data_IF_546525166593
#
_entry.id   IF_546525166593
#
_cell.length_a   1.000
_cell.length_b   1.000
_cell.length_c   1.000
_cell.angle_alpha   90.00
_cell.angle_beta   90.00
_cell.angle_gamma   90.00
#
_symmetry.space_group_name_H-M   'P 1'
#
loop_
_entity.id
_entity.type
_entity.pdbx_description
1 polymer ?
#
# COMPACT_ATOMS: atom_id res chain seq x y z
N UNK A 1 -30.96 41.59 16.10
CA UNK A 1 -31.79 41.01 16.12
C UNK A 1 -30.39 39.51 14.77
N UNK A 2 -30.24 38.65 16.06
CA UNK A 2 -29.94 37.41 15.64
C UNK A 2 -30.33 36.50 14.71
N UNK A 3 -29.65 35.97 13.79
CA UNK A 3 -30.78 35.30 12.76
C UNK A 3 -29.51 33.91 13.10
N UNK A 4 -30.08 32.89 13.83
CA UNK A 4 -29.14 31.43 13.82
C UNK A 4 -29.27 31.18 12.56
N UNK A 5 -28.13 30.15 12.20
CA UNK A 5 -28.24 29.54 11.19
C UNK A 5 -27.78 28.16 11.64
N UNK A 6 -28.45 27.05 11.22
CA UNK A 6 -29.02 26.14 11.84
C UNK A 6 -27.80 24.94 11.86
N UNK A 7 -28.06 23.59 13.25
CA UNK A 7 -26.89 22.50 12.92
C UNK A 7 -27.59 21.80 12.08
N UNK A 8 -26.97 21.52 11.18
CA UNK A 8 -26.74 20.07 10.20
C UNK A 8 -26.22 18.83 10.99
N UNK A 9 -27.05 18.14 11.79
CA UNK A 9 -26.89 17.16 11.96
C UNK A 9 -26.08 16.22 11.35
N UNK A 10 -25.05 14.99 11.95
CA UNK A 10 -24.48 13.67 11.16
C UNK A 10 -24.05 12.93 12.38
N UNK A 11 -24.93 11.95 12.18
CA UNK A 11 -24.55 10.52 11.58
C UNK A 11 -23.80 10.15 13.03
N UNK A 12 -24.20 9.51 13.78
CA UNK A 12 -23.39 8.54 15.13
C UNK A 12 -22.50 7.42 14.54
N UNK A 13 -21.06 7.48 14.68
CA UNK A 13 -20.74 6.38 15.14
C UNK A 13 -20.09 5.84 16.26
N UNK A 14 -21.07 4.63 16.56
CA UNK A 14 -20.83 4.24 17.68
C UNK A 14 -19.70 2.97 17.64
N UNK A 15 -18.49 3.46 18.46
CA UNK A 15 -17.54 2.18 18.49
C UNK A 15 -18.05 1.85 20.48
N UNK A 16 -18.22 0.82 20.41
CA UNK A 16 -18.57 0.27 21.36
C UNK A 16 -17.60 0.81 22.91
N UNK A 17 -18.08 0.57 23.66
CA UNK A 17 -17.72 0.77 25.01
C UNK A 17 -16.79 -0.52 25.61
N UNK A 18 -15.45 -0.05 26.28
CA UNK A 18 -14.76 -0.45 26.84
C UNK A 18 -14.30 0.61 27.56
N UNK A 19 -15.07 0.21 28.73
CA UNK A 19 -15.07 0.76 30.17
C UNK A 19 -13.91 -0.32 31.12
N UNK A 20 -12.73 0.29 30.84
CA UNK A 20 -11.46 -0.22 32.32
C UNK A 20 -11.17 1.03 32.53
N UNK A 21 -11.42 1.47 33.97
CA UNK A 21 -10.66 3.22 34.56
C UNK A 21 -9.62 2.74 34.84
N UNK A 22 -8.44 3.59 34.31
CA UNK A 22 -7.17 4.01 34.52
C UNK A 22 -6.59 5.19 34.62
N UNK A 23 -6.76 5.57 35.75
CA UNK A 23 -5.96 6.82 36.13
C UNK A 23 -6.13 8.19 35.53
N UNK A 24 -6.46 9.29 36.68
CA UNK A 24 -6.53 10.32 36.15
C UNK A 24 -4.94 10.78 35.37
N UNK A 25 -5.19 11.77 34.60
CA UNK A 25 -4.40 12.90 34.05
C UNK A 25 -4.87 14.33 33.96
N UNK A 26 -4.71 14.64 35.29
CA UNK A 26 -5.30 16.11 35.61
C UNK A 26 -3.78 16.38 35.11
N UNK A 27 -3.49 17.15 33.86
CA UNK A 27 -2.78 18.07 33.30
C UNK A 27 -2.96 18.38 32.06
N UNK A 28 -2.84 19.45 32.06
CA UNK A 28 -2.60 20.60 31.13
C UNK A 28 -4.23 21.13 30.00
N UNK A 29 -4.58 22.22 30.66
CA UNK A 29 -5.34 23.20 29.75
C UNK A 29 -5.18 23.31 28.31
N UNK A 30 -4.82 22.81 27.54
CA UNK A 30 -4.59 23.08 26.42
C UNK A 30 -4.47 24.68 26.32
N UNK A 31 -3.75 25.22 26.45
CA UNK A 31 -3.51 27.07 25.98
C UNK A 31 -3.45 27.00 25.11
N UNK A 32 -4.72 27.52 24.46
CA UNK A 32 -4.57 27.90 22.76
C UNK A 32 -3.76 28.87 22.57
N UNK A 33 -2.57 29.00 22.36
CA UNK A 33 -1.68 29.25 21.51
C UNK A 33 -1.89 28.45 19.87
N UNK A 34 -2.28 29.45 19.88
CA UNK A 34 -3.31 29.09 18.40
C UNK A 34 -2.96 29.22 16.81
N UNK A 35 -1.88 30.39 17.36
CA UNK A 35 -1.36 30.84 15.36
C UNK A 35 -0.11 30.76 15.30
N UNK A 36 1.18 30.51 16.08
CA UNK A 36 2.42 31.24 15.91
C UNK A 36 3.51 29.42 16.21
N UNK A 37 2.57 28.27 16.21
CA UNK A 37 3.71 27.11 16.48
C UNK A 37 4.32 27.28 14.58
N UNK A 38 3.82 27.69 13.68
CA UNK A 38 4.19 27.31 12.15
C UNK A 38 3.53 28.19 11.48
N UNK A 39 4.56 29.36 10.74
CA UNK A 39 3.86 30.37 10.02
C UNK A 39 3.49 29.25 9.07
N UNK A 40 3.00 30.02 8.07
CA UNK A 40 2.26 29.33 6.56
C UNK A 40 3.81 29.13 5.99
N UNK A 41 4.34 30.05 5.39
CA UNK A 41 5.46 29.51 4.79
C UNK A 41 6.39 28.10 5.20
N UNK A 42 6.53 28.23 6.65
CA UNK A 42 7.49 27.22 7.18
C UNK A 42 6.67 25.82 7.12
N UNK A 43 5.19 25.64 7.49
CA UNK A 43 4.29 24.33 6.97
C UNK A 43 4.32 23.80 5.59
N UNK A 44 4.51 24.65 4.93
CA UNK A 44 4.14 24.33 3.29
C UNK A 44 5.78 24.08 2.88
N UNK A 45 6.61 24.53 3.48
CA UNK A 45 8.42 24.01 2.91
C UNK A 45 8.00 22.51 3.58
N UNK A 46 7.93 21.97 4.95
CA UNK A 46 7.50 21.02 5.41
C UNK A 46 7.11 19.77 4.74
N UNK A 47 5.51 20.15 4.12
CA UNK A 47 4.69 19.47 3.97
C UNK A 47 5.18 19.46 2.48
N UNK A 48 6.20 19.98 1.58
CA UNK A 48 6.58 20.04 0.49
C UNK A 48 7.97 18.60 0.23
N UNK A 49 8.49 19.35 1.54
CA UNK A 49 10.06 17.81 1.74
C UNK A 49 9.12 16.70 2.15
N UNK A 50 7.60 16.46 2.72
CA UNK A 50 7.18 15.15 2.95
C UNK A 50 6.94 14.26 1.82
N UNK A 51 6.82 15.21 0.77
CA UNK A 51 6.32 14.38 -0.33
C UNK A 51 7.78 14.26 -1.55
N UNK A 52 9.20 14.43 -0.98
CA UNK A 52 10.26 13.92 -1.58
C UNK A 52 9.87 12.46 -1.79
N UNK A 53 10.89 11.78 -2.91
CA UNK A 53 10.22 10.70 -3.08
C UNK A 53 11.53 9.23 -2.09
N UNK A 54 12.63 10.23 -1.56
CA UNK A 54 13.01 9.37 -1.17
C UNK A 54 13.31 9.63 0.99
N UNK A 55 12.41 10.30 1.23
CA UNK A 55 12.69 10.33 2.62
C UNK A 55 10.72 9.86 3.38
N UNK A 56 11.02 9.39 4.14
CA UNK A 56 9.54 9.03 5.05
C UNK A 56 9.08 10.26 5.60
N UNK A 57 8.14 10.32 5.89
CA UNK A 57 6.96 11.33 6.66
C UNK A 57 7.35 11.32 7.91
N UNK A 58 8.17 10.06 8.22
CA UNK A 58 8.03 9.67 10.24
C UNK A 58 9.87 10.96 10.27
N UNK A 59 10.54 10.58 9.16
CA UNK A 59 11.94 11.32 9.14
C UNK A 59 11.31 12.91 8.85
N UNK A 60 10.82 12.84 8.24
CA UNK A 60 10.63 14.84 8.14
C UNK A 60 9.97 15.29 9.15
N UNK A 61 9.07 14.37 9.79
CA UNK A 61 8.73 14.83 11.21
C UNK A 61 9.49 15.00 12.35
N UNK A 62 10.37 14.05 12.38
CA UNK A 62 11.49 14.38 13.43
C UNK A 62 12.12 15.27 13.34
N UNK A 63 12.72 15.74 12.05
CA UNK A 63 13.77 16.57 11.83
C UNK A 63 13.29 18.13 11.79
N UNK A 64 12.14 17.91 11.57
CA UNK A 64 11.14 19.23 11.75
C UNK A 64 10.64 18.87 13.20
N UNK A 65 10.34 18.53 14.26
CA UNK A 65 9.92 18.23 15.36
C UNK A 65 8.42 18.82 15.10
N UNK A 66 7.77 18.06 14.34
CA UNK A 66 6.59 18.18 13.98
C UNK A 66 5.69 16.91 14.59
N UNK A 67 4.94 17.14 14.93
CA UNK A 67 3.95 15.58 15.75
C UNK A 67 3.81 15.12 13.93
N UNK A 68 4.01 13.53 14.49
CA UNK A 68 3.54 13.46 12.86
C UNK A 68 1.77 13.39 12.59
N UNK A 69 0.83 12.93 13.42
CA UNK A 69 -0.66 12.77 13.13
C UNK A 69 -0.53 14.35 12.47
N UNK A 70 0.02 15.65 12.80
CA UNK A 70 0.03 16.97 12.56
C UNK A 70 0.16 17.34 10.65
N UNK A 71 1.92 16.40 10.55
CA UNK A 71 2.17 16.53 8.99
C UNK A 71 1.33 15.66 8.26
N UNK A 72 0.79 14.56 8.87
CA UNK A 72 -0.48 13.54 8.00
C UNK A 72 -1.65 14.74 8.03
N UNK A 73 -2.16 15.54 8.47
CA UNK A 73 -2.84 16.15 8.43
C UNK A 73 -2.95 17.39 7.43
N UNK A 74 -1.99 17.65 7.14
CA UNK A 74 -1.59 19.26 6.32
C UNK A 74 -0.89 18.54 4.58
N UNK A 75 -0.45 17.13 4.77
CA UNK A 75 -0.63 16.76 3.56
C UNK A 75 -1.75 16.17 3.14
N UNK A 76 -2.59 15.69 3.79
CA UNK A 76 -4.10 15.60 3.35
C UNK A 76 -4.98 16.59 2.96
N UNK A 77 -4.63 17.87 3.33
CA UNK A 77 -5.39 19.25 3.17
C UNK A 77 -4.38 19.79 1.96
N UNK A 78 -3.23 19.56 1.63
CA UNK A 78 -2.83 19.86 0.81
C UNK A 78 -2.84 19.08 -1.16
N UNK A 79 -2.82 17.85 -0.58
CA UNK A 79 -3.91 17.10 -1.78
C UNK A 79 -5.64 17.38 -2.07
N UNK A 80 -6.06 17.68 -0.81
CA UNK A 80 -7.43 18.04 -1.18
C UNK A 80 -7.45 19.57 -2.06
N UNK A 81 -6.72 20.37 -1.73
CA UNK A 81 -6.44 21.95 -2.39
C UNK A 81 -5.92 21.60 -3.85
N UNK A 82 -5.61 20.52 -3.93
CA UNK A 82 -4.78 20.58 -5.65
C UNK A 82 -3.62 20.68 -5.22
N UNK A 83 -2.75 21.20 -4.67
CA UNK A 83 -1.23 21.40 -4.60
C UNK A 83 -0.04 20.33 -4.54
N UNK A 84 -0.56 19.01 -5.21
CA UNK A 84 0.22 18.14 -5.17
C UNK A 84 -0.74 16.82 -5.74
N UNK A 85 0.16 16.25 -6.46
CA UNK A 85 -0.20 15.51 -7.85
C UNK A 85 -1.33 14.30 -7.33
N UNK A 86 -2.77 14.30 -7.16
CA UNK A 86 -3.14 13.33 -6.93
C UNK A 86 -3.02 11.75 -6.87
N UNK A 87 -2.73 10.64 -6.20
CA UNK A 87 -2.43 9.56 -5.99
C UNK A 87 -3.66 8.94 -6.42
N UNK A 88 -3.10 8.16 -8.15
CA UNK A 88 -3.81 7.45 -8.87
C UNK A 88 -3.21 5.96 -8.29
N UNK A 89 -4.65 5.24 -9.20
CA UNK A 89 -4.16 4.00 -8.61
C UNK A 89 -3.75 3.33 -10.62
N UNK A 90 -2.21 2.79 -10.26
CA UNK A 90 -1.63 2.57 -11.24
C UNK A 90 -1.84 1.39 -11.59
N UNK A 91 -2.64 0.37 -12.86
CA UNK A 91 -2.87 -0.98 -13.27
C UNK A 91 -1.60 -1.73 -13.06
N UNK A 92 -1.63 -3.08 -12.36
CA UNK A 92 -0.33 -3.50 -12.66
C UNK A 92 -0.27 -5.18 -12.90
N UNK A 93 0.01 -5.28 -14.36
CA UNK A 93 -0.36 -6.06 -15.11
C UNK A 93 0.75 -7.26 -14.70
N UNK A 94 -0.05 -8.31 -13.94
CA UNK A 94 0.86 -9.72 -13.57
C UNK A 94 1.52 -10.25 -15.23
N UNK A 95 2.80 -9.90 -15.16
CA UNK A 95 3.54 -10.88 -15.69
C UNK A 95 3.32 -12.01 -15.55
N UNK A 96 2.33 -12.16 -17.20
CA UNK A 96 2.30 -14.37 -17.46
C UNK A 96 3.64 -15.42 -17.14
N UNK A 97 3.95 -16.12 -16.43
CA UNK A 97 4.84 -16.60 -15.87
C UNK A 97 4.80 -17.56 -17.78
N UNK A 98 5.40 -17.06 -18.23
CA UNK A 98 5.83 -18.33 -19.75
C UNK A 98 5.64 -19.32 -19.25
N UNK A 99 4.81 -20.58 -18.81
CA UNK A 99 5.19 -22.15 -18.50
C UNK A 99 6.18 -22.29 -19.75
N UNK A 100 6.92 -22.83 -18.45
CA UNK A 100 8.17 -23.58 -19.20
C UNK A 100 7.83 -24.13 -20.67
N UNK A 101 7.56 -24.14 -22.00
CA UNK A 101 7.46 -24.90 -23.24
C UNK A 101 8.40 -25.55 -23.37
N UNK A 102 9.16 -26.65 -22.35
CA UNK A 102 10.06 -27.05 -21.99
C UNK A 102 10.43 -28.40 -20.75
N UNK A 103 9.46 -28.42 -19.99
CA UNK A 103 9.28 -29.47 -18.93
C UNK A 103 8.98 -31.10 -20.16
N UNK A 104 9.63 -30.92 -21.01
CA UNK A 104 9.67 -32.33 -22.16
C UNK A 104 10.79 -33.39 -21.50
N UNK A 105 10.16 -34.69 -21.34
CA UNK A 105 10.72 -35.57 -20.96
C UNK A 105 11.87 -36.29 -22.03
N UNK A 106 13.44 -36.19 -21.51
CA UNK A 106 14.36 -36.95 -22.89
C UNK A 106 14.62 -38.46 -21.75
N UNK A 107 14.36 -40.08 -22.71
CA UNK A 107 14.54 -40.74 -22.22
C UNK A 107 15.48 -41.98 -23.69
N UNK A 108 16.53 -41.93 -23.05
CA UNK A 108 17.62 -42.77 -23.51
C UNK A 108 17.09 -44.18 -23.40
N UNK A 109 17.16 -45.04 -24.66
CA UNK A 109 17.12 -46.57 -24.73
C UNK A 109 17.88 -46.79 -25.47
N UNK A 110 19.05 -47.69 -24.90
CA UNK A 110 20.10 -47.97 -25.71
C UNK A 110 20.87 -46.64 -26.61
N UNK A 111 20.80 -45.96 -27.71
CA UNK A 111 20.84 -45.35 -28.66
C UNK A 111 20.11 -44.67 -29.27
N UNK A 112 18.56 -44.87 -28.98
CA UNK A 112 17.44 -44.45 -29.24
C UNK A 112 16.97 -43.03 -27.78
N UNK A 113 16.99 -42.11 -28.34
CA UNK A 113 16.73 -40.30 -27.67
C UNK A 113 15.01 -40.57 -27.81
N UNK A 114 14.76 -40.43 -27.30
CA UNK A 114 13.01 -40.23 -26.91
C UNK A 114 12.48 -38.70 -26.14
N UNK A 115 11.81 -38.00 -27.16
CA UNK A 115 12.21 -36.56 -26.48
C UNK A 115 10.05 -36.36 -26.57
N UNK A 116 9.89 -36.28 -25.34
CA UNK A 116 8.27 -36.29 -25.15
C UNK A 116 7.68 -34.15 -25.08
N UNK A 117 7.59 -34.06 -25.15
CA UNK A 117 7.44 -32.65 -25.48
C UNK A 117 5.74 -32.21 -25.28
N UNK A 118 5.26 -31.66 -23.77
CA UNK A 118 3.94 -31.70 -23.42
C UNK A 118 3.30 -32.86 -22.92
N UNK A 119 2.39 -33.03 -22.64
CA UNK A 119 1.29 -34.16 -22.15
C UNK A 119 1.33 -35.17 -22.87
N UNK A 120 1.71 -36.35 -23.16
CA UNK A 120 1.41 -37.70 -23.53
C UNK A 120 0.88 -38.77 -23.45
N UNK A 121 -0.14 -39.26 -23.69
CA UNK A 121 -1.46 -40.42 -23.61
C UNK A 121 -0.06 -41.93 -22.99
N UNK A 122 -0.52 -42.30 -21.99
CA UNK A 122 0.70 -43.44 -21.39
C UNK A 122 0.49 -44.37 -22.40
N UNK A 123 -0.61 -44.58 -23.22
CA UNK A 123 -0.96 -46.07 -23.76
C UNK A 123 -0.31 -45.15 -25.39
N UNK A 124 0.36 -44.51 -26.13
CA UNK A 124 0.74 -44.08 -26.97
C UNK A 124 2.61 -44.01 -26.49
N UNK A 125 2.54 -43.74 -25.19
CA UNK A 125 4.02 -43.61 -24.51
C UNK A 125 4.88 -45.15 -24.54
N UNK A 126 3.58 -46.20 -24.33
CA UNK A 126 4.25 -47.41 -24.09
C UNK A 126 4.08 -47.95 -25.57
N UNK A 127 3.31 -47.48 -26.28
CA UNK A 127 3.50 -48.35 -27.82
C UNK A 127 5.36 -48.43 -28.86
N UNK A 128 5.57 -46.90 -28.30
CA UNK A 128 7.03 -46.43 -28.77
C UNK A 128 7.38 -47.03 -27.89
N UNK A 129 8.07 -46.98 -26.42
CA UNK A 129 9.05 -47.92 -26.16
C UNK A 129 9.08 -49.45 -26.39
N UNK A 130 7.78 -49.98 -26.59
CA UNK A 130 7.29 -51.57 -26.86
C UNK A 130 8.40 -51.22 -28.35
N UNK A 131 8.26 -50.46 -28.98
CA UNK A 131 8.46 -50.83 -30.53
C UNK A 131 9.85 -50.60 -30.54
N UNK A 132 10.78 -49.82 -29.80
CA UNK A 132 12.27 -49.44 -29.69
C UNK A 132 12.92 -50.57 -28.70
N UNK A 133 12.42 -51.54 -28.01
CA UNK A 133 12.86 -52.23 -27.44
C UNK A 133 13.15 -53.47 -27.72
N UNK A 134 12.93 -54.02 -29.34
CA UNK A 134 13.38 -55.31 -30.07
C UNK A 134 14.90 -55.03 -31.05
#
# INVERSE_FOLDING_TARGET
MSVEIDAGSNGGLTCASHSAASRLIESLRPARRRYERWPDEERDRIVAESFAPDVTVSQVARANGVGLGLLHYWRRHARAAGAVEEMRFVPVTVAQEERCEGAGLELIVRDVTVRIRGAVEMDHLRAVLAAIRE
#
